data_IF_626261665397
#
_entry.id   IF_626261665397
#
_cell.length_a   1.000
_cell.length_b   1.000
_cell.length_c   1.000
_cell.angle_alpha   90.00
_cell.angle_beta   90.00
_cell.angle_gamma   90.00
#
_symmetry.space_group_name_H-M   'P 1'
#
loop_
_entity.id
_entity.type
_entity.pdbx_description
1 polymer ?
#
# COMPACT_ATOMS: atom_id res chain seq x y z
N UNK A 1 -8.21 11.86 0.91
CA UNK A 1 -7.17 10.84 0.06
C UNK A 1 -6.88 11.55 -1.45
N UNK A 2 -5.71 11.32 -1.33
CA UNK A 2 -4.42 12.40 -2.58
C UNK A 2 -5.28 11.65 -3.76
N UNK A 3 -4.75 11.99 -4.95
CA UNK A 3 -4.53 11.41 -6.31
C UNK A 3 -3.77 10.17 -6.32
N UNK A 4 -2.35 10.07 -6.05
CA UNK A 4 -1.53 9.25 -5.43
C UNK A 4 -1.88 7.99 -4.43
N UNK A 5 -2.60 8.28 -3.40
CA UNK A 5 -3.48 7.60 -2.74
C UNK A 5 -4.60 6.60 -2.90
N UNK A 6 -5.37 7.12 -4.07
CA UNK A 6 -6.24 6.78 -4.81
C UNK A 6 -6.09 5.67 -6.43
N UNK A 7 -4.81 6.14 -6.82
CA UNK A 7 -4.20 5.67 -7.75
C UNK A 7 -3.51 4.39 -7.64
N UNK A 8 -3.22 4.33 -6.66
CA UNK A 8 -2.55 3.39 -5.42
C UNK A 8 -3.44 2.08 -4.98
N UNK A 9 -4.26 2.28 -4.46
CA UNK A 9 -5.68 1.45 -3.74
C UNK A 9 -6.19 0.68 -4.84
N UNK A 10 -6.33 0.88 -5.93
CA UNK A 10 -6.76 0.20 -7.33
C UNK A 10 -5.89 -0.67 -7.56
N UNK A 11 -4.84 -0.63 -7.62
CA UNK A 11 -4.00 -1.70 -7.63
C UNK A 11 -3.78 -2.48 -6.72
N UNK A 12 -4.25 -2.18 -5.40
CA UNK A 12 -4.35 -3.41 -4.03
C UNK A 12 -5.80 -3.96 -3.63
N UNK A 13 -6.70 -4.36 -4.61
CA UNK A 13 -7.68 -4.98 -4.77
C UNK A 13 -7.68 -6.89 -3.96
N UNK A 14 -6.14 -7.18 -4.67
CA UNK A 14 -5.28 -8.32 -4.00
C UNK A 14 -3.86 -8.11 -3.45
N UNK A 15 -3.53 -8.88 -2.83
CA UNK A 15 -1.47 -8.77 -2.63
C UNK A 15 -0.47 -8.67 -3.39
N UNK A 16 -0.25 -7.30 -2.90
CA UNK A 16 0.71 -7.15 -4.62
C UNK A 16 2.39 -6.77 -4.23
N UNK A 17 3.23 -7.67 -4.15
CA UNK A 17 4.24 -6.76 -3.53
C UNK A 17 4.87 -5.25 -4.49
N UNK A 18 6.27 -4.91 -3.76
CA UNK A 18 6.01 -3.31 -3.61
C UNK A 18 6.71 -3.26 -5.52
N UNK A 19 7.50 -4.54 -5.81
CA UNK A 19 8.35 -4.19 -6.92
C UNK A 19 6.96 -4.07 -8.43
N UNK A 20 5.75 -5.28 -7.51
CA UNK A 20 4.73 -5.08 -8.76
C UNK A 20 4.03 -3.99 -8.82
N UNK A 21 3.81 -3.16 -7.68
CA UNK A 21 3.27 -1.61 -7.93
C UNK A 21 3.81 -0.38 -8.46
N UNK A 22 5.57 -0.75 -8.16
CA UNK A 22 6.42 0.29 -8.87
C UNK A 22 6.35 0.16 -10.65
N UNK A 23 6.60 -0.91 -10.50
CA UNK A 23 6.66 -1.34 -12.57
C UNK A 23 4.83 -0.88 -12.95
N UNK A 24 3.66 -1.18 -12.34
CA UNK A 24 2.25 -0.84 -12.54
C UNK A 24 2.36 0.54 -12.57
N UNK A 25 2.97 1.46 -11.56
CA UNK A 25 2.31 2.76 -11.14
C UNK A 25 3.68 3.57 -11.76
N UNK A 26 4.74 2.82 -12.61
CA UNK A 26 5.95 3.92 -13.02
C UNK A 26 6.07 5.10 -12.21
N UNK A 27 6.01 4.43 -10.48
CA UNK A 27 6.69 6.09 -9.88
C UNK A 27 7.88 5.64 -9.08
N UNK A 28 8.42 6.73 -9.03
CA UNK A 28 9.95 6.72 -7.93
C UNK A 28 9.17 5.92 -7.18
N UNK A 29 10.64 5.51 -6.52
CA UNK A 29 10.67 4.89 -5.08
C UNK A 29 10.16 5.88 -3.95
N UNK A 30 10.77 7.04 -3.42
CA UNK A 30 10.23 8.23 -2.64
C UNK A 30 8.64 7.97 -2.89
N UNK A 31 8.00 9.03 -3.94
CA UNK A 31 6.53 8.65 -4.24
C UNK A 31 5.94 7.63 -3.99
N UNK A 32 6.42 6.44 -3.89
CA UNK A 32 5.79 4.96 -3.63
C UNK A 32 5.79 4.63 -2.13
N UNK A 33 7.05 4.89 -1.75
CA UNK A 33 6.99 4.88 -0.66
C UNK A 33 6.16 5.72 0.36
N UNK A 34 6.36 6.40 0.09
CA UNK A 34 5.43 7.87 0.73
C UNK A 34 3.69 7.57 0.41
N UNK A 35 3.60 7.35 -0.15
CA UNK A 35 2.13 6.87 -0.54
C UNK A 35 1.59 5.78 0.10
N UNK A 36 2.28 4.63 0.23
CA UNK A 36 2.22 3.53 1.21
C UNK A 36 2.19 4.10 2.33
N UNK A 37 3.38 4.56 2.92
CA UNK A 37 3.02 4.57 4.44
C UNK A 37 1.85 5.58 4.96
N UNK A 38 1.41 6.96 3.82
CA UNK A 38 -0.04 7.68 4.64
C UNK A 38 -1.06 6.67 4.12
N UNK A 39 -1.01 5.87 3.54
CA UNK A 39 -2.08 4.63 3.44
C UNK A 39 -2.13 3.56 4.67
N UNK A 40 -0.94 3.27 5.02
CA UNK A 40 -0.96 2.61 6.63
C UNK A 40 -0.81 3.35 7.60
N UNK A 41 -0.58 4.76 7.70
CA UNK A 41 -1.19 5.51 8.91
C UNK A 41 -2.55 5.58 8.78
N UNK A 42 -2.97 5.54 7.91
CA UNK A 42 -4.84 5.79 8.00
C UNK A 42 -5.13 4.53 8.24
N UNK A 43 -4.86 3.31 8.22
CA UNK A 43 -5.21 1.48 8.22
C UNK A 43 -6.02 1.78 6.93
N UNK A 44 -5.57 2.12 5.95
CA UNK A 44 -6.31 1.54 4.39
C UNK A 44 -5.71 0.55 3.57
N UNK A 45 -4.61 0.17 4.20
CA UNK A 45 -3.58 -0.86 3.95
C UNK A 45 -3.31 -1.48 4.96
N UNK A 46 -3.19 -2.97 4.40
CA UNK A 46 -2.17 -3.98 5.26
C UNK A 46 -0.73 -4.14 4.67
N UNK A 47 0.43 -4.56 5.49
CA UNK A 47 1.63 -4.42 5.40
C UNK A 47 2.15 -6.04 5.84
N UNK A 48 2.50 -6.65 4.65
CA UNK A 48 2.81 -8.12 4.90
C UNK A 48 4.20 -8.49 4.55
N UNK A 49 4.72 -9.86 4.79
CA UNK A 49 5.59 -10.62 4.48
C UNK A 49 5.48 -11.87 3.61
N UNK A 50 4.04 -12.08 3.54
CA UNK A 50 4.28 -13.60 2.39
C UNK A 50 2.84 -12.79 2.07
N UNK A 51 2.25 -14.06 1.35
CA UNK A 51 0.58 -13.39 0.76
C UNK A 51 -0.22 -13.70 2.05
N UNK A 52 0.05 -14.39 2.87
CA UNK A 52 -1.17 -15.18 3.94
C UNK A 52 -0.24 -14.52 5.53
N UNK A 53 0.65 -13.23 5.70
CA UNK A 53 1.54 -13.58 6.44
C UNK A 53 1.40 -11.82 6.81
N UNK A 54 0.44 -11.32 7.29
CA UNK A 54 0.50 -9.96 7.76
C UNK A 54 1.59 -9.49 8.88
N UNK A 55 1.90 -8.27 8.58
CA UNK A 55 2.80 -7.66 9.79
C UNK A 55 2.05 -6.79 10.82
N UNK A 56 2.42 -6.84 12.21
CA UNK A 56 1.52 -6.15 13.30
C UNK A 56 2.74 -5.53 14.07
N UNK A 57 2.46 -4.22 14.30
CA UNK A 57 2.92 -3.36 15.28
C UNK A 57 3.86 -2.82 14.46
N UNK A 58 4.91 -2.04 15.09
CA UNK A 58 5.28 -1.38 14.54
C UNK A 58 6.31 -1.65 13.23
N UNK A 59 5.33 -1.59 11.29
CA UNK A 59 6.36 -1.22 10.41
C UNK A 59 6.54 -0.33 10.40
N UNK A 60 8.02 -0.09 9.69
CA UNK A 60 8.52 0.91 8.73
C UNK A 60 8.32 0.83 7.51
N UNK A 61 7.22 1.28 7.08
CA UNK A 61 6.91 1.07 5.63
C UNK A 61 7.92 2.10 4.93
N UNK A 62 8.21 3.19 5.11
CA UNK A 62 9.57 3.86 4.49
C UNK A 62 11.30 3.13 4.59
N UNK A 63 11.75 2.64 5.34
CA UNK A 63 12.62 1.74 5.89
C UNK A 63 12.63 -0.10 5.10
N UNK A 64 11.56 -0.39 5.13
CA UNK A 64 11.28 -1.91 4.73
C UNK A 64 10.92 -1.88 3.88
N UNK A 65 9.31 -1.16 3.30
CA UNK A 65 8.14 -0.85 2.55
C UNK A 65 8.91 -2.07 0.70
N UNK A 66 10.11 -1.69 0.69
CA UNK A 66 10.77 -2.70 -1.10
C UNK A 66 10.26 -4.17 0.08
N UNK A 67 10.53 -4.58 0.39
CA UNK A 67 10.56 -6.22 0.89
C UNK A 67 9.29 -6.44 1.16
N UNK A 68 8.02 -5.64 1.15
CA UNK A 68 6.81 -6.45 1.71
C UNK A 68 6.15 -6.71 0.49
N UNK A 69 4.37 -6.59 1.07
CA UNK A 69 3.35 -6.82 0.24
C UNK A 69 2.00 -6.01 1.22
N UNK A 70 1.20 -5.74 0.11
CA UNK A 70 0.47 -4.98 0.35
C UNK A 70 -1.08 -4.79 -0.01
N UNK A 71 -1.83 -5.18 0.92
CA UNK A 71 -3.23 -5.53 0.47
C UNK A 71 -4.51 -4.18 0.96
N UNK A 72 -5.12 -3.80 0.14
CA UNK A 72 -6.23 -2.77 0.46
C UNK A 72 -7.28 -3.45 1.44
N UNK A 73 -7.30 -2.51 3.06
CA UNK A 73 -8.40 -2.99 3.76
C UNK A 73 -9.99 -2.42 3.28
N UNK A 74 -11.05 -3.16 3.99
CA UNK A 74 -12.11 -2.82 4.04
C UNK A 74 -12.55 -1.22 4.14
N UNK A 75 -11.41 -0.67 5.17
CA UNK A 75 -11.73 0.75 5.34
C UNK A 75 -10.99 1.55 4.02
N UNK A 76 -9.89 1.25 3.55
CA UNK A 76 -9.62 1.83 2.37
C UNK A 76 -10.20 2.04 1.31
N UNK A 77 -10.88 0.49 0.98
CA UNK A 77 -11.75 0.59 -0.49
C UNK A 77 -13.32 1.53 0.08
N UNK A 78 -14.00 1.41 0.87
CA UNK A 78 -14.92 1.80 1.34
C UNK A 78 -14.49 3.77 1.21
N UNK A 79 -13.22 3.92 1.32
CA UNK A 79 -12.97 5.43 1.43
C UNK A 79 -12.86 5.68 -0.22
N UNK A 80 -11.87 4.77 -1.00
CA UNK A 80 -11.97 4.51 -2.57
C UNK A 80 -13.01 5.30 -3.16
N UNK A 81 -14.40 3.95 -2.70
CA UNK A 81 -15.25 4.49 -3.60
C UNK A 81 -16.79 5.16 -2.99
N UNK A 82 -16.25 5.84 -2.45
CA UNK A 82 -16.63 7.23 -1.40
C UNK A 82 -16.71 8.53 -2.11
N UNK A 83 -15.78 8.44 -3.25
CA UNK A 83 -15.50 9.70 -4.04
C UNK A 83 -16.44 9.81 -5.46
#
# INVERSE_FOLDING_TARGET
>A
MTEDEFDLLDELYFVQPYAYLQETLGWSEDRLLSALHSLFQKAFIKCLSAPDDELFGAVNVLENGKEMMFLATKKGLMAHNAL
#
